data_IF_165547581749
#
_entry.id   IF_165547581749
#
_cell.length_a   1.000
_cell.length_b   1.000
_cell.length_c   1.000
_cell.angle_alpha   90.00
_cell.angle_beta   90.00
_cell.angle_gamma   90.00
#
_symmetry.space_group_name_H-M   'P 1'
#
loop_
_entity.id
_entity.type
_entity.pdbx_description
1 polymer ?
#
# COMPACT_ATOMS: atom_id res chain seq x y z
N UNK A 1 -20.40 0.09 -22.19
CA UNK A 1 -19.90 -1.26 -21.41
C UNK A 1 -18.55 -0.45 -21.26
N UNK A 2 -18.24 0.11 -19.84
CA UNK A 2 -16.45 0.57 -19.58
C UNK A 2 -15.90 -0.47 -20.12
N UNK A 3 -15.05 0.35 -21.01
CA UNK A 3 -13.85 -1.09 -21.03
C UNK A 3 -12.65 -0.57 -20.12
N UNK A 4 -13.17 -1.21 -19.06
CA UNK A 4 -12.13 -1.18 -17.96
C UNK A 4 -10.84 -2.11 -18.04
N UNK A 5 -9.14 -0.69 -18.18
CA UNK A 5 -8.57 -1.25 -18.58
C UNK A 5 -7.65 -1.52 -17.48
N UNK A 6 -7.65 -0.63 -16.46
CA UNK A 6 -6.42 -1.43 -14.92
C UNK A 6 -7.39 -0.94 -13.95
N UNK A 7 -7.59 -2.23 -13.26
CA UNK A 7 -8.22 -2.19 -11.73
C UNK A 7 -6.36 -2.62 -10.80
N UNK A 8 -6.49 -1.55 -9.85
CA UNK A 8 -5.87 -2.14 -8.07
C UNK A 8 -6.64 -1.96 -7.15
N UNK A 9 -6.90 -3.42 -6.25
CA UNK A 9 -7.48 -3.11 -5.31
C UNK A 9 -6.32 -3.45 -3.87
N UNK A 10 -6.45 -2.60 -3.29
CA UNK A 10 -5.57 -2.87 -1.89
C UNK A 10 -4.05 -2.93 -1.89
N UNK A 11 -3.73 -2.03 -2.73
CA UNK A 11 -2.33 -2.36 -3.35
C UNK A 11 -1.57 -1.38 -2.39
N UNK A 12 -0.10 -1.69 -2.07
CA UNK A 12 0.89 -1.63 -1.23
C UNK A 12 1.85 -1.18 -1.78
N UNK A 13 2.73 -0.25 -1.08
CA UNK A 13 4.50 -0.44 -1.66
C UNK A 13 5.05 0.14 -0.33
N UNK A 14 6.15 -0.81 0.22
CA UNK A 14 6.93 -0.94 1.14
C UNK A 14 8.49 -0.72 1.08
N UNK A 15 9.48 0.13 1.22
CA UNK A 15 10.81 -0.46 0.79
C UNK A 15 11.30 -0.40 2.60
N UNK A 16 12.01 -1.37 2.49
CA UNK A 16 12.82 -1.86 3.36
C UNK A 16 12.46 -3.31 3.75
N UNK A 17 12.93 -4.33 4.62
CA UNK A 17 13.11 -5.78 5.01
C UNK A 17 11.98 -5.92 4.85
N UNK A 18 11.22 -7.67 4.93
CA UNK A 18 10.03 -8.30 5.59
C UNK A 18 9.03 -7.19 5.71
N UNK A 19 8.66 -6.45 4.19
CA UNK A 19 7.26 -5.72 3.97
C UNK A 19 5.82 -6.45 4.14
N UNK A 20 5.94 -7.58 4.08
CA UNK A 20 4.67 -8.33 4.61
C UNK A 20 4.60 -8.37 6.07
N UNK A 21 5.45 -8.72 6.96
CA UNK A 21 5.25 -8.53 8.27
C UNK A 21 4.98 -6.93 8.74
N UNK A 22 5.84 -6.03 8.23
CA UNK A 22 5.26 -4.55 8.55
C UNK A 22 3.81 -3.79 7.80
N UNK A 23 3.02 -4.90 6.82
CA UNK A 23 1.75 -4.49 6.42
C UNK A 23 1.03 -5.06 7.68
N UNK A 24 1.16 -5.97 8.21
CA UNK A 24 0.40 -6.93 9.14
C UNK A 24 0.53 -6.19 10.43
N UNK A 25 1.68 -5.45 10.46
CA UNK A 25 1.52 -4.58 11.62
C UNK A 25 0.78 -3.43 11.72
N UNK A 26 1.13 -2.77 10.82
CA UNK A 26 0.50 -1.35 9.98
C UNK A 26 -1.12 -1.48 10.49
N UNK A 27 -1.65 -3.38 9.52
CA UNK A 27 -3.01 -3.34 9.96
C UNK A 27 -4.04 -3.37 11.25
N UNK A 28 -2.68 -4.48 11.98
CA UNK A 28 -3.02 -4.50 13.61
C UNK A 28 -3.38 -3.62 14.62
N UNK A 29 -2.27 -2.84 14.26
CA UNK A 29 -1.73 -1.80 15.46
C UNK A 29 -2.04 -0.36 15.04
N UNK A 30 -2.41 -0.03 13.83
CA UNK A 30 -2.60 1.48 13.01
C UNK A 30 -1.56 2.21 12.80
N UNK A 31 -0.19 1.72 12.46
CA UNK A 31 1.01 3.05 12.71
C UNK A 31 0.80 3.32 11.58
N UNK A 32 1.18 4.81 12.20
CA UNK A 32 1.34 5.70 11.15
C UNK A 32 2.92 5.82 10.22
N UNK A 33 3.33 6.37 9.24
CA UNK A 33 4.17 6.22 8.43
C UNK A 33 5.86 6.39 9.04
N UNK A 34 5.64 7.39 10.17
CA UNK A 34 6.74 7.65 10.90
C UNK A 34 7.39 6.46 11.99
N UNK A 35 6.31 6.05 12.46
CA UNK A 35 6.11 5.17 13.46
C UNK A 35 6.66 3.63 12.93
N UNK A 36 6.24 3.38 11.73
CA UNK A 36 6.90 2.54 10.45
C UNK A 36 8.21 2.68 10.28
N UNK A 37 8.72 4.11 9.62
CA UNK A 37 10.05 4.42 9.89
C UNK A 37 10.88 4.25 10.83
N UNK A 38 10.37 4.79 11.91
CA UNK A 38 11.36 4.41 13.57
C UNK A 38 11.36 3.07 14.11
N UNK A 39 10.09 2.23 14.18
CA UNK A 39 10.21 0.68 14.49
C UNK A 39 11.10 0.02 13.64
N UNK A 40 10.93 -0.21 11.93
CA UNK A 40 11.28 -0.98 10.37
C UNK A 40 12.42 -0.73 9.87
N UNK A 41 12.75 0.39 10.27
CA UNK A 41 13.67 1.26 8.91
C UNK A 41 13.03 0.86 7.44
N UNK A 42 11.73 1.27 7.60
CA UNK A 42 10.79 1.37 6.43
C UNK A 42 10.07 2.26 5.99
N UNK A 43 9.86 2.67 4.94
CA UNK A 43 9.24 3.82 4.50
C UNK A 43 7.69 3.27 3.73
N UNK A 44 6.68 3.88 4.08
CA UNK A 44 5.33 3.27 3.27
C UNK A 44 4.98 4.15 2.09
N UNK A 45 5.58 3.72 1.05
CA UNK A 45 5.33 4.59 -0.28
C UNK A 45 3.62 5.35 -0.10
N UNK A 46 2.68 3.96 -0.47
CA UNK A 46 1.35 3.87 -0.69
C UNK A 46 1.05 2.39 0.22
N UNK A 47 -0.41 3.00 0.68
CA UNK A 47 -1.22 2.26 1.61
C UNK A 47 -2.62 2.03 1.15
N UNK A 48 -3.39 1.00 0.76
CA UNK A 48 -4.45 0.46 0.50
C UNK A 48 -4.87 1.07 -0.64
N UNK A 49 -4.16 1.16 -1.43
CA UNK A 49 -4.77 2.39 -2.88
C UNK A 49 -5.93 1.28 -3.87
N UNK A 50 -6.98 1.96 -4.03
CA UNK A 50 -7.49 1.00 -5.30
C UNK A 50 -8.33 2.00 -5.74
N UNK A 51 -8.03 1.71 -7.04
CA UNK A 51 -8.23 2.71 -8.23
C UNK A 51 -8.88 1.81 -9.60
N UNK A 52 -9.77 2.30 -10.19
CA UNK A 52 -10.09 1.65 -12.07
C UNK A 52 -9.62 2.73 -12.66
N UNK A 53 -9.59 2.16 -14.07
CA UNK A 53 -9.11 3.35 -15.02
C UNK A 53 -9.56 2.77 -16.31
N UNK A 54 -10.44 3.40 -17.07
CA UNK A 54 -10.85 3.06 -18.26
C UNK A 54 -10.11 3.39 -19.24
N UNK A 55 -10.91 2.38 -20.32
CA UNK A 55 -9.56 2.89 -21.50
C UNK A 55 -9.54 4.62 -21.76
N UNK A 56 -8.43 4.90 -22.89
CA UNK A 56 -8.56 5.98 -23.11
C UNK A 56 -8.22 7.10 -22.06
N UNK A 57 -8.69 7.49 -20.77
CA UNK A 57 -8.46 8.14 -19.65
C UNK A 57 -6.54 8.66 -19.91
#
# INVERSE_FOLDING_TARGET
MDDLAIELDGVWKIFGDRPAEIVENIRRDGLSKAEVLEKFNAVVGISDVSFQVNAGE
#
